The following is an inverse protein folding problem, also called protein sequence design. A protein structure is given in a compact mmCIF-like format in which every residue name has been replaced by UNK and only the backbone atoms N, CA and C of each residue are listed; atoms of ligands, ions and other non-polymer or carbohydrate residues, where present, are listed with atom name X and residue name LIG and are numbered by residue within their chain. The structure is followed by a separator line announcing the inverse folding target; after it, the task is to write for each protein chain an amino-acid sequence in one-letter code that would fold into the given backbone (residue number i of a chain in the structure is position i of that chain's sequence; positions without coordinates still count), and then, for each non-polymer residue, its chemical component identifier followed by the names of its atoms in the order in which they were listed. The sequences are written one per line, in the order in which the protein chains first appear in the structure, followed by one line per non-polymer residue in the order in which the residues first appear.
data_IF_267310045326
#
_entry.id   IF_267310045326
#
_cell.length_a   1.000
_cell.length_b   1.000
_cell.length_c   1.000
_cell.angle_alpha   90.00
_cell.angle_beta   90.00
_cell.angle_gamma   90.00
#
_symmetry.space_group_name_H-M   'P 1'
#
loop_
_entity.id
_entity.type
_entity.pdbx_description
1 polymer ?
#
# COMPACT_ATOMS: atom_id res chain seq x y z
N UNK A 1 4.09 23.39 -25.39
CA UNK A 1 3.53 22.98 -24.00
C UNK A 1 1.99 22.20 -24.25
N UNK A 2 2.02 20.84 -23.80
CA UNK A 2 0.55 20.55 -22.93
C UNK A 2 1.32 19.74 -22.38
N UNK A 3 1.69 19.90 -20.66
CA UNK A 3 1.96 19.17 -19.41
C UNK A 3 0.58 19.58 -18.12
N UNK A 4 0.33 20.77 -18.59
CA UNK A 4 -0.98 21.04 -17.49
C UNK A 4 -2.17 20.05 -17.98
N UNK A 5 -2.70 19.82 -18.88
CA UNK A 5 -4.28 18.94 -18.73
C UNK A 5 -4.09 17.22 -18.37
N UNK A 6 -2.76 16.99 -18.47
CA UNK A 6 -2.33 15.87 -17.87
C UNK A 6 -2.57 15.46 -16.41
N UNK A 7 -1.67 16.72 -15.65
CA UNK A 7 -1.98 16.71 -14.25
C UNK A 7 -3.32 16.81 -13.77
N UNK A 8 -4.25 17.64 -14.44
CA UNK A 8 -5.61 17.86 -13.84
C UNK A 8 -6.33 16.58 -13.82
N UNK A 9 -6.02 15.81 -14.89
CA UNK A 9 -7.11 14.42 -15.06
C UNK A 9 -6.65 13.56 -14.19
N UNK A 10 -5.43 13.65 -13.35
CA UNK A 10 -4.86 12.77 -12.56
C UNK A 10 -4.97 13.37 -11.17
N UNK A 11 -5.90 14.26 -10.71
CA UNK A 11 -6.18 14.65 -9.65
C UNK A 11 -7.76 14.36 -9.14
N UNK A 12 -8.08 12.88 -9.41
CA UNK A 12 -9.51 12.22 -9.14
C UNK A 12 -8.78 11.46 -7.63
N UNK A 13 -10.12 11.44 -6.61
CA UNK A 13 -9.88 10.97 -5.10
C UNK A 13 -10.31 9.80 -5.76
N UNK A 14 -9.16 8.81 -4.69
CA UNK A 14 -9.50 7.12 -5.08
C UNK A 14 -10.97 6.81 -5.16
N UNK A 15 -11.31 6.07 -6.16
CA UNK A 15 -13.35 5.04 -5.98
C UNK A 15 -12.59 4.19 -5.00
N UNK A 16 -14.23 3.33 -5.09
CA UNK A 16 -14.56 2.61 -4.69
C UNK A 16 -14.21 1.20 -5.48
N UNK A 17 -14.13 1.65 -6.63
CA UNK A 17 -13.89 0.46 -7.66
C UNK A 17 -12.51 0.32 -7.99
N UNK A 18 -11.58 1.10 -7.57
CA UNK A 18 -9.78 1.09 -7.60
C UNK A 18 -9.64 0.26 -6.35
N UNK A 19 -10.32 0.49 -5.24
CA UNK A 19 -10.01 0.31 -3.52
C UNK A 19 -10.40 -1.32 -3.96
N UNK A 20 -11.47 -1.50 -4.47
CA UNK A 20 -11.72 -2.89 -4.96
C UNK A 20 -10.80 -3.79 -5.42
N UNK A 21 -10.48 -3.41 -6.52
CA UNK A 21 -9.00 -3.64 -7.63
C UNK A 21 -7.80 -3.67 -7.13
N UNK A 22 -7.64 -2.97 -6.34
CA UNK A 22 -6.21 -3.19 -5.48
C UNK A 22 -6.45 -4.06 -4.07
N UNK A 23 -7.62 -4.11 -3.42
CA UNK A 23 -7.61 -5.57 -2.48
C UNK A 23 -8.11 -6.32 -3.12
N UNK A 24 -8.50 -7.13 -4.42
CA UNK A 24 -8.72 -8.23 -4.98
C UNK A 24 -6.97 -8.56 -5.54
N UNK A 25 -6.62 -7.88 -5.85
CA UNK A 25 -4.74 -8.28 -6.62
C UNK A 25 -3.82 -8.50 -5.37
N UNK A 26 -3.98 -8.20 -3.92
CA UNK A 26 -3.83 -8.57 -2.76
C UNK A 26 -3.15 -9.77 -2.94
N UNK A 27 -1.50 -10.82 -2.86
CA UNK A 27 -1.81 -12.27 -2.32
C UNK A 27 -2.43 -12.54 -0.77
N UNK A 28 -3.06 -13.33 -0.72
CA UNK A 28 -3.71 -13.88 0.17
C UNK A 28 -2.83 -14.74 1.39
N UNK A 29 -1.46 -15.19 0.92
CA UNK A 29 -0.37 -16.14 1.90
C UNK A 29 0.96 -15.05 1.99
N UNK A 30 0.80 -13.31 2.36
CA UNK A 30 1.88 -12.91 2.53
C UNK A 30 1.60 -12.67 4.43
N UNK A 31 2.76 -12.48 4.82
CA UNK A 31 2.95 -11.67 6.35
C UNK A 31 2.07 -10.55 6.19
N UNK A 32 1.35 -9.82 7.16
CA UNK A 32 0.85 -8.80 7.49
C UNK A 32 1.68 -7.60 8.06
N UNK A 33 1.73 -6.53 7.84
CA UNK A 33 3.01 -5.54 8.17
C UNK A 33 2.58 -5.01 9.40
N UNK A 34 3.07 -4.36 9.91
CA UNK A 34 3.12 -3.70 11.73
C UNK A 34 1.58 -4.12 11.65
N UNK A 35 0.74 -3.11 10.81
CA UNK A 35 -0.87 -3.52 11.56
C UNK A 35 -1.38 -4.44 11.87
N UNK A 36 -0.41 -6.05 11.63
CA UNK A 36 -0.72 -7.33 12.26
C UNK A 36 -2.36 -7.88 11.40
N UNK A 37 -2.94 -6.94 10.88
CA UNK A 37 -4.11 -7.51 9.93
C UNK A 37 -3.44 -8.17 8.42
N UNK A 38 -4.15 -9.59 8.20
CA UNK A 38 -3.78 -9.86 6.85
C UNK A 38 -4.65 -9.20 5.70
N UNK A 39 -4.10 -9.69 4.35
CA UNK A 39 -4.77 -9.42 3.62
C UNK A 39 -6.07 -10.05 3.10
N UNK A 40 -6.13 -11.42 3.76
CA UNK A 40 -7.64 -11.79 3.88
C UNK A 40 -8.77 -11.83 4.57
N UNK A 41 -8.49 -10.75 5.68
CA UNK A 41 -9.60 -9.44 5.88
C UNK A 41 -10.36 -8.56 5.70
N UNK A 42 -9.23 -7.79 4.73
CA UNK A 42 -9.44 -7.23 4.11
C UNK A 42 -10.56 -7.72 2.58
N UNK A 43 -9.81 -8.73 2.03
CA UNK A 43 -10.78 -9.57 1.16
C UNK A 43 -12.41 -9.91 1.45
N UNK A 44 -12.44 -10.40 2.79
CA UNK A 44 -13.33 -10.92 3.77
C UNK A 44 -14.22 -9.89 3.91
N UNK A 45 -13.63 -8.80 4.21
CA UNK A 45 -14.64 -7.41 4.64
C UNK A 45 -15.67 -7.46 3.53
N UNK A 46 -15.74 -7.28 2.21
CA UNK A 46 -17.14 -7.18 1.67
C UNK A 46 -16.94 -5.30 1.26
N UNK A 47 -18.06 -4.88 0.86
CA UNK A 47 -18.10 -3.51 0.77
C UNK A 47 -18.34 -2.65 1.26
N UNK A 48 -18.87 -3.06 2.97
CA UNK A 48 -18.57 -1.81 3.69
C UNK A 48 -17.64 -1.85 4.53
N UNK A 49 -16.36 -2.50 3.92
CA UNK A 49 -14.56 -2.52 4.24
C UNK A 49 -14.07 -1.41 3.30
N UNK A 50 -14.45 -1.79 2.01
CA UNK A 50 -14.50 -1.17 0.71
C UNK A 50 -14.86 0.16 0.84
N UNK A 51 -15.95 0.60 1.40
CA UNK A 51 -16.62 1.76 1.59
C UNK A 51 -15.99 2.22 2.78
N UNK A 52 -15.31 2.23 3.92
CA UNK A 52 -14.74 2.34 5.09
C UNK A 52 -12.80 3.01 3.94
N UNK A 53 -12.69 1.94 3.58
CA UNK A 53 -11.16 1.87 3.27
C UNK A 53 -11.00 2.99 2.30
N UNK A 54 -11.98 3.07 1.02
CA UNK A 54 -12.02 4.35 0.35
C UNK A 54 -12.15 5.39 1.03
N UNK A 55 -13.01 6.07 1.71
CA UNK A 55 -13.40 7.20 2.90
C UNK A 55 -12.10 7.74 3.52
N UNK A 56 -11.36 6.10 3.91
CA UNK A 56 -9.81 7.17 4.65
C UNK A 56 -8.90 7.01 3.36
N UNK A 57 -8.91 6.93 2.66
CA UNK A 57 -7.75 7.14 1.15
C UNK A 57 -8.41 8.83 0.56
N UNK A 58 -9.68 8.88 1.02
CA UNK A 58 -9.79 10.20 0.21
C UNK A 58 -9.61 11.13 1.38
N UNK A 59 -9.83 10.69 2.94
CA UNK A 59 -9.40 11.98 3.57
C UNK A 59 -8.11 12.51 3.73
N UNK A 60 -7.06 11.51 3.30
CA UNK A 60 -5.73 11.57 3.14
C UNK A 60 -5.70 12.52 1.75
N UNK A 61 -6.15 11.78 0.77
CA UNK A 61 -6.34 12.79 -0.46
C UNK A 61 -6.55 14.40 -0.16
N UNK A 62 -7.30 14.59 0.42
CA UNK A 62 -8.31 15.77 0.93
C UNK A 62 -6.81 16.42 1.75
N UNK A 63 -6.68 16.12 2.89
CA UNK A 63 -5.66 16.69 3.44
C UNK A 63 -4.58 16.74 2.77
N UNK A 64 -4.02 16.29 1.73
CA UNK A 64 -2.71 16.26 1.12
C UNK A 64 -1.52 15.55 1.72
N UNK A 65 -1.91 14.82 2.26
CA UNK A 65 -0.82 13.90 2.76
C UNK A 65 -1.43 12.53 3.69
N UNK A 66 -0.47 11.48 3.57
CA UNK A 66 -0.16 10.05 3.38
C UNK A 66 0.44 10.26 5.18
N UNK A 67 -0.44 9.59 5.97
CA UNK A 67 0.50 9.08 7.43
C UNK A 67 1.78 8.10 7.15
N UNK A 68 2.69 8.61 8.15
CA UNK A 68 3.81 8.48 7.77
C UNK A 68 4.04 6.27 8.25
N UNK A 69 3.12 6.37 8.96
CA UNK A 69 2.93 4.71 9.19
C UNK A 69 2.38 3.79 7.91
N UNK A 70 2.06 4.40 7.28
CA UNK A 70 1.17 3.64 5.99
C UNK A 70 2.51 3.56 4.84
N UNK A 71 3.58 4.33 4.82
CA UNK A 71 5.07 4.84 4.25
C UNK A 71 5.55 3.81 5.00
N UNK A 72 5.79 3.43 5.94
CA UNK A 72 6.96 2.81 6.92
C UNK A 72 6.97 1.29 6.38
N UNK A 73 8.18 0.44 6.24
CA UNK A 73 8.38 -0.70 5.99
C UNK A 73 9.45 -1.28 7.45
N UNK A 74 8.69 -2.00 7.79
CA UNK A 74 9.43 -3.10 8.62
C UNK A 74 10.12 -4.02 7.95
N UNK A 75 11.50 -3.64 8.46
CA UNK A 75 12.68 -5.08 7.82
C UNK A 75 13.12 -6.22 9.00
N UNK A 76 12.80 -7.10 8.79
CA UNK A 76 12.98 -8.52 9.27
C UNK A 76 13.61 -8.78 8.67
N UNK A 77 14.86 -9.69 9.87
CA UNK A 77 15.77 -10.67 9.13
C UNK A 77 15.46 -11.83 9.19
N UNK A 78 15.07 -12.65 8.12
CA UNK A 78 14.85 -14.01 8.53
C UNK A 78 16.05 -14.99 7.82
N UNK A 79 16.45 -16.26 8.76
CA UNK A 79 17.26 -17.03 9.05
C UNK A 79 17.48 -18.31 7.79
N UNK A 80 18.03 -18.21 6.60
CA UNK A 80 17.84 -19.08 5.37
C UNK A 80 18.11 -20.37 5.93
N UNK A 81 18.02 -21.05 7.12
CA UNK A 81 18.11 -22.01 8.07
C UNK A 81 18.98 -23.20 7.25
N UNK A 82 20.36 -22.53 6.58
CA UNK A 82 21.59 -22.80 6.49
C UNK A 82 22.92 -22.39 6.99
N UNK A 83 23.56 -22.90 7.24
CA UNK A 83 25.16 -22.49 7.08
C UNK A 83 25.20 -22.11 9.25
N UNK A 84 25.99 -21.29 9.53
CA UNK A 84 26.21 -21.13 10.85
C UNK A 84 25.33 -19.76 11.02
N UNK A 85 24.59 -19.65 12.34
CA UNK A 85 23.59 -18.74 12.89
C UNK A 85 24.59 -17.55 12.99
N UNK A 86 25.77 -17.42 12.94
CA UNK A 86 26.50 -16.14 13.29
C UNK A 86 27.22 -15.26 12.11
N UNK A 87 26.89 -15.79 11.13
CA UNK A 87 27.14 -15.42 9.55
C UNK A 87 25.99 -14.34 8.96
N UNK A 88 26.24 -13.35 8.95
CA UNK A 88 24.95 -12.48 8.36
C UNK A 88 24.87 -12.63 7.11
N UNK A 89 25.53 -13.05 6.05
CA UNK A 89 25.24 -13.91 4.83
C UNK A 89 23.89 -15.15 4.37
N UNK A 90 23.91 -15.14 6.08
CA UNK A 90 22.92 -16.77 6.13
C UNK A 90 21.49 -16.58 6.98
N UNK A 91 21.22 -14.77 6.93
CA UNK A 91 19.60 -14.20 6.68
C UNK A 91 19.49 -13.56 5.61
N UNK A 92 18.58 -13.63 4.93
CA UNK A 92 18.13 -12.65 4.42
C UNK A 92 16.65 -11.76 4.80
N UNK A 93 16.97 -10.17 4.36
CA UNK A 93 16.02 -9.39 4.81
C UNK A 93 14.50 -9.23 4.17
N UNK A 94 13.63 -9.16 4.90
CA UNK A 94 12.44 -9.02 4.27
C UNK A 94 11.42 -7.62 4.72
N UNK A 95 11.13 -7.35 3.52
CA UNK A 95 10.45 -5.64 3.93
C UNK A 95 9.11 -6.08 4.25
N UNK A 96 8.28 -5.65 5.46
CA UNK A 96 6.94 -6.02 5.77
C UNK A 96 6.28 -4.67 5.30
N UNK A 97 5.34 -4.22 4.77
CA UNK A 97 4.53 -2.87 4.67
C UNK A 97 3.10 -3.52 4.88
N UNK A 98 2.24 -2.54 5.86
CA UNK A 98 1.16 -2.59 6.14
C UNK A 98 0.02 -3.23 4.90
N UNK A 99 -1.08 -3.87 5.20
CA UNK A 99 -1.90 -3.99 4.07
C UNK A 99 -2.09 -2.57 3.78
N UNK A 100 -3.10 -1.94 4.38
CA UNK A 100 -3.18 -0.27 3.68
C UNK A 100 -2.26 0.57 3.13
N UNK A 101 -0.67 0.58 3.32
CA UNK A 101 0.28 0.54 2.51
C UNK A 101 0.36 0.30 1.33
N UNK A 102 0.45 -1.22 1.28
CA UNK A 102 0.61 -2.14 0.37
C UNK A 102 -0.97 -1.61 -0.76
N UNK A 103 -1.87 -1.41 -0.70
CA UNK A 103 -3.77 -1.32 -1.61
C UNK A 103 -2.99 -0.01 -1.51
N UNK A 104 -2.36 1.30 -0.98
CA UNK A 104 -1.93 2.32 -1.60
C UNK A 104 -0.86 2.61 -2.95
N UNK A 105 0.11 1.50 -2.50
CA UNK A 105 0.85 1.80 -3.47
C UNK A 105 0.67 0.67 -4.92
N UNK A 106 -0.64 -0.39 -4.92
CA UNK A 106 -1.12 -0.79 -6.42
C UNK A 106 -2.05 0.23 -6.65
N UNK A 107 -2.54 1.16 -5.69
CA UNK A 107 -3.77 1.93 -6.80
C UNK A 107 -2.69 3.02 -7.07
N UNK A 108 -1.53 3.28 -6.87
CA UNK A 108 -0.59 4.45 -7.12
C UNK A 108 0.18 3.51 -8.62
N UNK A 109 -0.25 2.42 -8.96
CA UNK A 109 0.33 1.98 -9.77
C UNK A 109 -0.74 1.83 -11.25
N UNK A 110 -2.33 2.02 -11.09
CA UNK A 110 -3.13 2.64 -11.37
C UNK A 110 -3.35 3.92 -11.54
N UNK A 111 -3.10 4.33 -13.24
CA UNK A 111 -3.12 5.64 -13.74
C UNK A 111 -4.12 6.75 -13.38
N UNK A 112 -5.23 5.98 -12.84
CA UNK A 112 -6.17 7.01 -12.21
C UNK A 112 -6.44 8.54 -11.42
N UNK A 113 -5.20 7.88 -10.21
CA UNK A 113 -4.84 8.62 -9.06
C UNK A 113 -3.75 8.99 -9.03
N UNK A 114 -2.81 8.32 -9.67
CA UNK A 114 -1.47 8.15 -9.14
C UNK A 114 -0.33 9.87 -9.11
N UNK A 115 -1.32 10.88 -9.54
CA UNK A 115 0.02 12.24 -9.50
C UNK A 115 0.25 12.45 -8.44
N UNK A 116 -1.12 12.37 -7.95
CA UNK A 116 -0.76 12.74 -5.89
C UNK A 116 -0.32 11.91 -5.33
N UNK A 117 -0.89 10.45 -4.99
CA UNK A 117 0.14 9.64 -4.14
C UNK A 117 1.52 9.33 -4.27
N UNK A 118 1.98 9.43 -5.88
CA UNK A 118 3.54 9.36 -6.29
C UNK A 118 4.02 10.59 -5.38
N UNK A 119 3.36 11.82 -5.11
CA UNK A 119 4.08 12.96 -4.68
C UNK A 119 4.01 13.02 -3.14
N UNK A 120 3.00 11.99 -2.67
CA UNK A 120 2.67 11.75 -1.01
C UNK A 120 4.07 10.68 -0.63
N UNK A 121 4.48 9.66 -1.68
CA UNK A 121 5.41 8.89 -1.27
C UNK A 121 6.90 9.32 -1.63
N UNK A 122 7.16 10.23 -2.37
CA UNK A 122 8.28 10.86 -2.26
C UNK A 122 8.66 11.87 -1.14
N UNK A 123 9.42 11.14 -0.01
CA UNK A 123 9.66 12.08 1.37
C UNK A 123 11.07 11.16 1.38
#
# INVERSE_FOLDING_TARGET
MPQADIIYSLNVPPSETETLQAISQMSSGKAPGSDMIPSKVYKAGGSVLVDKVTQLFQSFWNQGSIPQELKDMSIVHLYKRKGNRQVYDNYRSISLLSIAGKILKIMDAHHQCAAKIHLFFKI
#
